data_IF_698483170474
#
_entry.id   IF_698483170474
#
_cell.length_a   1.000
_cell.length_b   1.000
_cell.length_c   1.000
_cell.angle_alpha   90.00
_cell.angle_beta   90.00
_cell.angle_gamma   90.00
#
_symmetry.space_group_name_H-M   'P 1'
#
loop_
_entity.id
_entity.type
_entity.pdbx_description
1 polymer ?
#
# COMPACT_ATOMS: atom_id res chain seq x y z
N UNK A 1 -1.60 22.18 -13.88
CA UNK A 1 -2.38 21.11 -13.72
C UNK A 1 -2.66 20.61 -12.25
N UNK A 2 -4.01 19.44 -12.09
CA UNK A 2 -4.05 19.25 -10.67
C UNK A 2 -3.00 18.28 -9.99
N UNK A 3 -2.41 18.44 -9.07
CA UNK A 3 -1.36 18.05 -8.42
C UNK A 3 -2.00 17.09 -7.72
N UNK A 4 -1.02 15.71 -7.86
CA UNK A 4 -0.90 14.42 -7.71
C UNK A 4 -1.97 14.05 -6.55
N UNK A 5 -1.60 15.05 -5.25
CA UNK A 5 -2.32 13.97 -3.99
C UNK A 5 -4.01 15.06 -3.76
N UNK A 6 -4.12 16.05 -4.76
CA UNK A 6 -5.31 16.03 -4.46
C UNK A 6 -6.11 15.21 -5.79
N UNK A 7 -5.22 14.16 -6.37
CA UNK A 7 -6.33 13.15 -7.34
C UNK A 7 -6.54 12.13 -6.55
N UNK A 8 -5.19 12.11 -5.27
CA UNK A 8 -5.81 11.02 -4.88
C UNK A 8 -6.54 11.13 -3.50
N UNK A 9 -6.51 11.71 -2.95
CA UNK A 9 -7.18 12.44 -1.65
C UNK A 9 -8.52 12.69 -2.18
N UNK A 10 -9.29 12.83 -3.71
CA UNK A 10 -10.30 12.68 -4.25
C UNK A 10 -11.33 11.74 -4.45
N UNK A 11 -10.03 10.56 -5.01
CA UNK A 11 -10.66 9.33 -5.04
C UNK A 11 -10.90 8.51 -3.75
N UNK A 12 -9.72 8.85 -2.94
CA UNK A 12 -10.49 8.21 -1.28
C UNK A 12 -11.95 9.11 -0.59
N UNK A 13 -12.08 10.47 -1.12
CA UNK A 13 -13.25 10.90 -0.58
C UNK A 13 -14.40 10.53 -1.44
N UNK A 14 -14.49 10.10 -2.58
CA UNK A 14 -15.57 9.98 -3.02
C UNK A 14 -16.10 8.30 -3.48
N UNK A 15 -14.80 7.32 -2.81
CA UNK A 15 -14.83 5.94 -2.28
C UNK A 15 -15.95 6.12 -1.23
N UNK A 16 -16.91 4.89 -1.41
CA UNK A 16 -18.10 4.46 -0.75
C UNK A 16 -17.87 4.04 0.59
N UNK A 17 -16.91 3.20 0.84
CA UNK A 17 -15.84 2.28 1.96
C UNK A 17 -14.80 3.33 2.76
N UNK A 18 -14.40 4.26 2.50
CA UNK A 18 -13.35 5.24 3.14
C UNK A 18 -14.68 5.74 3.84
N UNK A 19 -14.62 6.21 5.34
CA UNK A 19 -15.19 7.28 5.95
C UNK A 19 -14.39 8.67 6.59
N UNK A 20 -13.11 7.94 6.68
CA UNK A 20 -12.36 9.22 7.14
C UNK A 20 -10.97 9.24 6.26
N UNK A 21 -10.47 10.68 6.06
CA UNK A 21 -9.36 10.45 4.90
C UNK A 21 -8.10 11.29 6.38
N UNK A 22 -7.16 10.75 6.26
CA UNK A 22 -6.31 11.71 7.41
C UNK A 22 -4.82 11.49 6.36
N UNK A 23 -4.31 13.00 6.08
CA UNK A 23 -3.12 12.95 4.91
C UNK A 23 -1.57 12.97 5.97
N UNK A 24 -0.68 12.25 6.12
CA UNK A 24 0.76 12.69 6.85
C UNK A 24 1.73 13.03 5.68
N UNK A 25 1.52 14.64 5.59
CA UNK A 25 2.75 15.41 4.62
C UNK A 25 2.18 16.05 3.99
N UNK A 26 2.49 17.21 3.00
CA UNK A 26 3.74 17.74 3.67
C UNK A 26 4.12 18.04 4.75
N UNK A 27 5.43 18.58 5.02
CA UNK A 27 6.09 19.23 6.44
C UNK A 27 5.37 20.15 6.71
N UNK A 28 4.90 20.64 7.91
CA UNK A 28 4.36 21.68 8.38
C UNK A 28 4.93 23.31 7.58
N UNK A 29 5.75 23.29 7.53
CA UNK A 29 6.87 24.34 6.72
C UNK A 29 6.02 24.52 5.59
N UNK A 30 6.18 23.09 4.85
CA UNK A 30 5.89 22.97 3.48
C UNK A 30 4.25 23.33 2.98
N UNK A 31 3.70 22.90 4.14
CA UNK A 31 2.06 23.26 4.02
C UNK A 31 1.69 24.65 4.14
N UNK A 32 2.58 25.24 5.20
CA UNK A 32 2.50 26.89 6.06
C UNK A 32 2.63 27.75 4.78
N UNK A 33 4.08 27.20 3.61
CA UNK A 33 4.24 27.83 2.46
C UNK A 33 3.25 27.80 1.60
N UNK A 34 2.05 27.22 1.40
CA UNK A 34 1.00 27.01 0.41
C UNK A 34 -0.16 26.98 1.11
N UNK A 35 -0.32 28.08 1.59
CA UNK A 35 -1.61 28.37 1.89
C UNK A 35 -2.91 27.86 0.97
N UNK A 36 -2.87 27.66 -0.28
CA UNK A 36 -3.84 26.87 -1.23
C UNK A 36 -4.06 25.95 -0.63
N UNK A 37 -2.73 25.07 -0.68
CA UNK A 37 -3.48 23.52 -0.25
C UNK A 37 -3.40 22.93 1.10
N UNK A 38 -2.98 24.28 1.77
CA UNK A 38 -3.72 23.61 3.20
C UNK A 38 -4.84 24.42 3.45
N UNK A 39 -5.73 25.20 2.94
CA UNK A 39 -7.10 25.84 2.83
C UNK A 39 -7.82 24.90 2.03
N UNK A 40 -7.18 23.87 0.69
CA UNK A 40 -7.99 23.24 0.33
C UNK A 40 -8.12 21.63 1.19
N UNK A 41 -7.24 21.63 1.69
CA UNK A 41 -7.17 20.07 2.58
C UNK A 41 -8.25 20.52 4.13
N UNK A 42 -8.01 21.77 4.40
CA UNK A 42 -9.18 21.53 5.57
C UNK A 42 -10.90 22.21 5.20
N UNK A 43 -10.88 22.43 4.17
CA UNK A 43 -12.29 22.52 3.51
C UNK A 43 -12.86 21.81 2.95
N UNK A 44 -11.92 20.23 2.82
CA UNK A 44 -12.75 19.41 2.59
C UNK A 44 -12.39 18.38 3.72
N UNK A 45 -12.19 19.12 4.58
CA UNK A 45 -12.47 17.60 6.43
C UNK A 45 -11.34 16.90 6.38
N UNK A 46 -10.40 16.82 5.84
CA UNK A 46 -8.97 15.98 5.54
C UNK A 46 -8.26 16.15 6.86
N UNK A 47 -8.17 14.98 7.85
CA UNK A 47 -7.27 15.04 8.38
C UNK A 47 -5.71 15.56 7.87
N UNK A 48 -4.83 16.02 8.48
CA UNK A 48 -3.27 16.47 8.26
C UNK A 48 -2.37 15.71 9.56
N UNK A 49 -1.73 15.24 9.72
CA UNK A 49 -0.60 13.83 10.35
C UNK A 49 0.92 14.94 10.07
N UNK A 50 1.61 15.77 11.30
CA UNK A 50 3.03 15.87 10.77
C UNK A 50 3.73 14.44 10.03
N UNK A 51 4.28 14.56 9.15
CA UNK A 51 5.17 13.40 8.27
C UNK A 51 6.58 13.00 9.31
N UNK A 52 6.63 11.98 9.20
CA UNK A 52 7.79 11.56 10.47
C UNK A 52 9.09 11.00 9.40
N UNK A 53 10.20 10.73 9.89
CA UNK A 53 11.30 10.40 8.87
C UNK A 53 11.52 9.81 8.18
N UNK A 54 10.31 9.02 7.57
CA UNK A 54 10.33 7.89 5.97
C UNK A 54 8.69 7.92 5.90
N UNK A 55 8.38 7.49 4.80
CA UNK A 55 7.12 7.20 4.56
C UNK A 55 6.48 6.01 5.61
N UNK A 56 7.34 5.12 5.80
CA UNK A 56 6.81 3.84 6.64
C UNK A 56 6.52 4.40 8.17
N UNK A 57 7.45 5.47 8.87
CA UNK A 57 7.68 5.32 10.27
C UNK A 57 6.34 6.54 10.15
N UNK A 58 5.97 7.50 8.87
CA UNK A 58 4.51 8.18 9.13
C UNK A 58 3.51 7.52 9.08
N UNK A 59 3.27 6.51 8.10
CA UNK A 59 2.24 5.60 8.33
C UNK A 59 1.93 5.17 9.60
N UNK A 60 2.96 4.61 10.24
CA UNK A 60 2.83 3.29 11.51
C UNK A 60 2.41 4.69 12.28
N UNK A 61 2.89 6.13 12.49
CA UNK A 61 2.52 7.01 13.23
C UNK A 61 0.91 7.12 13.44
N UNK A 62 0.34 7.60 12.25
CA UNK A 62 -0.80 7.65 11.84
C UNK A 62 -1.45 6.57 12.22
N UNK A 63 -1.09 5.41 11.99
CA UNK A 63 -2.19 4.75 12.72
C UNK A 63 -2.01 3.40 13.93
N UNK A 64 -0.86 4.18 15.07
CA UNK A 64 -1.34 4.15 16.12
C UNK A 64 -2.85 5.05 17.20
N UNK A 65 -3.03 6.55 15.95
CA UNK A 65 -4.32 7.38 16.84
C UNK A 65 -5.26 6.69 16.31
N UNK A 66 -5.40 6.02 15.25
CA UNK A 66 -6.60 5.58 14.91
C UNK A 66 -7.19 4.34 15.34
N UNK A 67 -8.71 4.69 15.90
CA UNK A 67 -9.27 3.69 16.34
C UNK A 67 -8.72 2.26 16.41
N UNK A 68 -8.76 1.61 17.37
CA UNK A 68 -8.24 -0.21 17.46
C UNK A 68 -9.26 -1.07 16.11
N UNK A 69 -10.33 -0.83 16.70
CA UNK A 69 -10.93 -1.59 15.95
C UNK A 69 -11.98 -1.64 14.40
N UNK A 70 -11.24 -0.29 13.85
CA UNK A 70 -11.42 0.39 12.39
C UNK A 70 -10.31 -0.02 11.56
N UNK A 71 -10.76 -0.97 10.53
CA UNK A 71 -9.68 -1.13 9.89
C UNK A 71 -9.29 -0.01 8.76
N UNK A 72 -8.00 -0.10 8.28
CA UNK A 72 -7.17 1.16 8.03
C UNK A 72 -7.01 0.94 6.34
N UNK A 73 -7.16 1.79 5.69
CA UNK A 73 -6.55 1.32 4.06
C UNK A 73 -5.66 2.84 4.09
N UNK A 74 -4.11 2.35 3.48
CA UNK A 74 -3.05 2.81 3.12
C UNK A 74 -2.71 3.01 1.64
N UNK A 75 -2.57 4.17 1.24
CA UNK A 75 -2.11 4.47 0.16
C UNK A 75 -1.04 5.29 0.20
N UNK A 76 -0.44 5.30 -1.24
CA UNK A 76 0.43 6.73 -1.46
C UNK A 76 0.35 7.91 -2.26
N UNK A 77 0.48 8.95 -2.20
CA UNK A 77 0.14 10.07 -2.90
C UNK A 77 0.41 10.48 -4.01
N UNK A 78 1.47 9.00 -4.67
CA UNK A 78 1.83 9.21 -6.13
C UNK A 78 1.42 8.03 -6.95
N UNK A 79 0.00 7.99 -6.66
CA UNK A 79 -1.09 7.60 -7.14
C UNK A 79 -1.80 7.69 -8.41
N UNK A 80 -1.38 8.84 -9.26
CA UNK A 80 -2.07 9.45 -10.35
C UNK A 80 -3.34 9.32 -11.09
N UNK A 81 -3.68 7.94 -10.81
CA UNK A 81 -4.82 7.06 -11.77
C UNK A 81 -5.26 6.48 -10.68
N UNK A 82 -5.22 6.46 -9.58
CA UNK A 82 -6.39 5.91 -8.59
C UNK A 82 -7.43 6.52 -8.57
N UNK A 83 -8.59 5.63 -8.73
CA UNK A 83 -10.15 6.21 -8.54
C UNK A 83 -10.95 5.58 -7.67
N UNK A 84 -12.16 6.06 -7.18
CA UNK A 84 -13.00 5.65 -6.24
C UNK A 84 -13.53 4.23 -6.46
N UNK A 85 -13.75 3.80 -7.70
CA UNK A 85 -13.77 2.67 -7.89
C UNK A 85 -13.21 1.46 -7.83
N UNK A 86 -11.77 1.32 -7.91
CA UNK A 86 -10.68 0.74 -7.49
C UNK A 86 -10.58 0.36 -5.96
N UNK A 87 -10.76 1.85 -5.34
CA UNK A 87 -10.34 1.88 -3.88
C UNK A 87 -11.93 0.82 -3.59
N UNK A 88 -13.06 1.17 -3.64
CA UNK A 88 -14.09 0.30 -3.22
C UNK A 88 -14.38 -1.37 -3.86
N UNK A 89 -13.58 -1.90 -4.86
CA UNK A 89 -13.51 -2.68 -5.46
C UNK A 89 -12.55 -3.50 -4.19
N UNK A 90 -11.45 -2.77 -4.22
CA UNK A 90 -9.97 -3.80 -3.33
C UNK A 90 -10.92 -3.91 -2.35
N UNK A 91 -11.51 -2.41 -1.58
CA UNK A 91 -11.77 -2.47 0.13
C UNK A 91 -12.84 -3.41 0.12
N UNK A 92 -13.98 -3.60 -0.59
CA UNK A 92 -14.86 -4.77 -0.60
C UNK A 92 -14.46 -5.86 -0.45
N UNK A 93 -13.48 -6.71 -1.42
CA UNK A 93 -12.93 -7.60 -0.78
C UNK A 93 -11.72 -7.80 0.53
N UNK A 94 -11.41 -6.83 0.38
CA UNK A 94 -10.24 -7.17 1.28
C UNK A 94 -10.90 -7.22 2.77
N UNK A 95 -11.98 -6.31 3.06
CA UNK A 95 -12.76 -6.76 4.25
C UNK A 95 -13.40 -7.82 5.01
N UNK A 96 -13.88 -8.45 3.10
CA UNK A 96 -14.30 -9.91 3.72
C UNK A 96 -13.41 -10.83 4.29
N UNK A 97 -12.21 -10.47 4.21
CA UNK A 97 -10.68 -11.42 4.27
C UNK A 97 -10.41 -11.93 5.99
N UNK A 98 -10.37 -12.76 6.16
CA UNK A 98 -10.02 -13.37 7.74
C UNK A 98 -8.89 -13.00 7.97
N UNK A 99 -7.93 -12.00 7.14
CA UNK A 99 -6.33 -11.39 7.28
C UNK A 99 -6.17 -10.40 8.07
N UNK A 100 -5.54 -10.04 8.71
CA UNK A 100 -4.84 -8.80 9.27
C UNK A 100 -4.22 -7.92 8.14
N UNK A 101 -3.61 -8.66 7.70
CA UNK A 101 -3.11 -7.57 6.46
C UNK A 101 -3.66 -7.71 5.20
N UNK A 102 -4.51 -7.22 4.42
CA UNK A 102 -4.53 -7.43 2.68
C UNK A 102 -3.61 -6.52 2.01
N UNK A 103 -2.89 -7.11 0.62
CA UNK A 103 -2.10 -6.55 -0.58
C UNK A 103 -2.75 -6.30 -1.37
N UNK A 104 -3.17 -5.46 -2.16
CA UNK A 104 -3.85 -5.20 -3.45
C UNK A 104 -2.37 -4.90 -4.77
N UNK A 105 -2.86 -6.17 -5.80
CA UNK A 105 -1.99 -6.60 -6.70
C UNK A 105 -2.92 -6.48 -8.20
N UNK A 106 -1.93 -5.91 -8.88
CA UNK A 106 -2.27 -6.13 -10.60
C UNK A 106 -1.75 -7.09 -11.32
N UNK A 107 -2.48 -7.82 -12.43
CA UNK A 107 -1.93 -8.76 -13.27
C UNK A 107 -0.80 -8.16 -14.05
N UNK A 108 0.00 -8.27 -14.16
CA UNK A 108 1.12 -7.59 -15.15
C UNK A 108 0.81 -7.42 -16.50
N UNK A 109 0.10 -8.58 -16.90
CA UNK A 109 -0.37 -8.60 -18.53
C UNK A 109 -1.40 -7.37 -18.25
N UNK A 110 -1.89 -6.81 -17.76
CA UNK A 110 -2.48 -6.08 -17.76
C UNK A 110 -2.18 -5.08 -17.87
N UNK A 111 -1.03 -4.61 -17.28
CA UNK A 111 -0.86 -3.27 -17.07
C UNK A 111 0.61 -3.05 -18.73
N UNK A 112 0.96 -4.44 -18.74
CA UNK A 112 2.19 -3.74 -20.15
C UNK A 112 1.34 -3.64 -21.05
N UNK A 113 0.02 -4.30 -21.20
CA UNK A 113 -1.41 -4.22 -22.27
C UNK A 113 -1.31 -2.80 -22.55
N UNK A 114 -1.64 -1.87 -21.05
CA UNK A 114 -1.82 -0.97 -20.89
C UNK A 114 -0.75 0.43 -21.27
N UNK A 115 0.52 -0.01 -21.14
CA UNK A 115 1.57 0.76 -20.62
C UNK A 115 2.47 0.05 -21.11
N UNK A 116 2.65 -0.19 -22.13
CA UNK A 116 3.93 -0.92 -22.80
C UNK A 116 5.15 -0.82 -22.89
N UNK A 117 5.55 0.56 -22.70
CA UNK A 117 6.95 1.49 -22.50
C UNK A 117 7.17 1.60 -20.99
N UNK A 118 5.62 1.08 -19.93
CA UNK A 118 6.37 1.53 -18.90
C UNK A 118 7.59 0.62 -18.12
N UNK A 119 8.10 0.75 -17.01
CA UNK A 119 9.33 -0.18 -16.59
C UNK A 119 8.61 0.34 -14.97
N UNK A 120 7.81 -1.14 -14.77
CA UNK A 120 7.59 -1.52 -13.32
C UNK A 120 8.63 -2.53 -12.91
N UNK A 121 7.82 -3.07 -11.25
CA UNK A 121 8.80 -4.16 -10.69
C UNK A 121 7.88 -5.01 -10.90
N UNK A 122 8.28 -6.17 -11.58
CA UNK A 122 6.95 -7.30 -11.29
C UNK A 122 7.62 -8.44 -10.66
N UNK A 123 6.55 -8.62 -10.09
CA UNK A 123 6.72 -10.10 -8.67
C UNK A 123 6.00 -11.04 -9.33
N UNK A 124 7.42 -12.66 -9.81
CA UNK A 124 6.77 -13.65 -10.84
C UNK A 124 7.16 -14.48 -9.84
N UNK A 125 5.69 -14.85 -9.80
CA UNK A 125 5.79 -16.15 -9.28
C UNK A 125 5.06 -17.65 -9.83
N UNK A 126 4.98 -18.96 -9.73
CA UNK A 126 4.69 -19.47 -9.99
C UNK A 126 3.30 -20.27 -10.98
N UNK A 127 2.20 -18.61 -10.27
CA UNK A 127 1.17 -18.76 -10.49
C UNK A 127 0.49 -17.28 -10.92
N UNK A 128 1.54 -16.42 -11.50
CA UNK A 128 1.45 -15.23 -12.02
C UNK A 128 2.22 -14.25 -11.99
N UNK A 129 2.59 -13.20 -12.72
CA UNK A 129 3.38 -12.27 -13.00
C UNK A 129 2.55 -10.87 -11.99
N UNK A 130 2.75 -10.15 -11.28
CA UNK A 130 2.25 -9.50 -10.44
C UNK A 130 2.68 -7.77 -10.69
N UNK A 131 2.28 -6.81 -10.47
CA UNK A 131 2.54 -5.55 -9.94
C UNK A 131 1.86 -4.77 -8.90
N UNK A 132 2.40 -4.36 -7.73
CA UNK A 132 1.91 -3.29 -6.55
C UNK A 132 1.02 -2.17 -6.85
N UNK A 133 -0.12 -2.13 -6.18
CA UNK A 133 -1.28 -1.38 -6.71
C UNK A 133 -0.62 0.23 -5.20
N UNK A 134 0.17 -0.24 -4.41
CA UNK A 134 0.76 0.82 -3.47
C UNK A 134 -0.79 1.19 -2.54
N UNK A 135 -1.83 0.05 -2.17
CA UNK A 135 -2.91 0.00 -1.47
C UNK A 135 -3.19 -1.40 -0.85
N UNK A 136 -3.22 -0.87 0.34
CA UNK A 136 -2.95 -1.93 1.63
C UNK A 136 -4.73 -2.00 2.50
N UNK A 137 -5.21 -2.45 3.16
CA UNK A 137 -5.74 -2.78 4.07
C UNK A 137 -5.28 -4.01 5.52
N UNK A 138 -5.40 -3.20 6.40
CA UNK A 138 -5.13 -3.57 7.81
C UNK A 138 -6.26 -3.69 8.72
N UNK A 139 -6.75 -4.75 8.93
CA UNK A 139 -8.15 -5.13 9.33
C UNK A 139 -7.74 -5.50 11.10
N UNK A 140 -6.83 -5.64 11.42
CA UNK A 140 -6.71 -5.83 12.77
C UNK A 140 -5.40 -4.87 13.21
N UNK A 141 -5.17 -4.79 14.82
CA UNK A 141 -4.50 -3.58 15.58
C UNK A 141 -2.64 -4.74 15.05
N UNK A 142 -2.76 -5.94 15.13
CA UNK A 142 -1.63 -6.61 14.98
C UNK A 142 -1.25 -6.55 13.53
N UNK A 143 -1.92 -6.21 12.49
CA UNK A 143 -1.95 -6.12 11.07
C UNK A 143 -0.77 -4.76 10.86
N UNK A 144 -1.33 -3.93 11.73
CA UNK A 144 -1.00 -2.37 11.30
C UNK A 144 0.23 -2.17 11.81
N UNK A 145 1.20 -3.12 13.02
CA UNK A 145 2.57 -3.26 13.10
C UNK A 145 3.00 -3.75 12.18
N UNK A 146 2.78 -4.37 10.72
CA UNK A 146 3.80 -4.19 9.75
C UNK A 146 4.55 -2.93 9.11
N UNK A 147 3.71 -2.04 9.76
CA UNK A 147 4.35 -0.92 9.19
C UNK A 147 5.91 -0.43 9.93
N UNK A 148 5.54 -0.99 11.48
CA UNK A 148 6.94 -0.92 12.18
C UNK A 148 8.23 -1.77 11.54
N UNK A 149 7.29 -2.54 10.63
CA UNK A 149 8.10 -4.24 10.30
C UNK A 149 9.27 -3.41 8.89
N UNK A 150 8.39 -2.98 7.75
CA UNK A 150 8.49 -2.02 6.96
C UNK A 150 9.19 -0.56 7.29
N UNK A 151 9.33 -0.20 8.21
CA UNK A 151 10.12 0.67 8.34
C UNK A 151 11.90 0.20 8.71
N UNK A 152 11.84 -0.85 9.18
CA UNK A 152 12.88 -1.87 9.51
C UNK A 152 13.67 -2.39 7.94
N UNK A 153 13.22 -2.85 7.04
CA UNK A 153 13.21 -3.25 6.06
C UNK A 153 14.03 -1.85 5.31
N UNK A 154 12.80 -0.71 4.97
CA UNK A 154 13.10 0.25 4.31
C UNK A 154 14.70 1.18 4.63
N UNK A 155 14.67 0.92 5.79
CA UNK A 155 16.24 1.24 6.05
C UNK A 155 17.72 0.03 6.01
N UNK A 156 17.09 -1.01 5.61
CA UNK A 156 17.79 -2.09 5.13
C UNK A 156 17.85 -2.50 3.40
N UNK A 157 16.91 -1.27 2.45
CA UNK A 157 16.42 -1.73 1.12
C UNK A 157 17.93 -1.84 0.28
N UNK A 158 19.01 -1.13 0.99
CA UNK A 158 20.29 -1.26 0.17
C UNK A 158 21.44 -2.75 0.86
N UNK A 159 20.72 -3.40 1.26
CA UNK A 159 21.13 -4.80 2.18
C UNK A 159 20.23 -5.86 1.63
N UNK A 160 19.89 -6.32 0.52
CA UNK A 160 19.39 -7.05 -0.41
C UNK A 160 19.20 -8.84 0.44
N UNK A 161 20.62 -9.10 0.92
CA UNK A 161 20.65 -10.32 1.68
C UNK A 161 19.98 -10.15 3.05
N UNK A 162 19.33 -9.01 3.68
CA UNK A 162 19.14 -8.97 4.91
C UNK A 162 17.62 -9.37 4.44
N UNK A 163 17.19 -9.14 3.56
CA UNK A 163 15.32 -8.98 3.23
C UNK A 163 14.95 -10.58 2.56
N UNK A 164 16.41 -11.08 1.89
CA UNK A 164 16.29 -12.41 1.88
C UNK A 164 16.39 -13.45 3.11
N UNK A 165 16.91 -12.92 4.13
CA UNK A 165 16.88 -13.86 5.79
C UNK A 165 15.81 -14.28 5.97
N UNK A 166 14.89 -12.68 5.86
CA UNK A 166 13.25 -12.70 6.10
C UNK A 166 12.60 -13.87 5.78
N UNK A 167 12.54 -13.54 3.94
CA UNK A 167 11.96 -15.04 3.57
C UNK A 167 12.63 -16.32 3.91
N UNK A 168 13.88 -16.21 4.45
CA UNK A 168 14.73 -17.59 4.22
C UNK A 168 15.23 -17.71 3.00
N UNK A 169 16.23 -18.71 3.03
CA UNK A 169 17.06 -19.12 1.93
C UNK A 169 16.47 -19.83 0.95
N UNK A 170 15.33 -21.03 1.41
CA UNK A 170 14.65 -21.49 0.11
C UNK A 170 13.62 -20.99 -0.06
N UNK A 171 12.94 -19.94 0.34
CA UNK A 171 12.07 -19.53 -0.64
C UNK A 171 12.74 -18.87 -1.85
N UNK A 172 13.73 -17.75 -1.06
CA UNK A 172 14.55 -17.09 -2.40
C UNK A 172 15.20 -18.10 -3.41
N UNK A 173 15.13 -19.39 -2.85
CA UNK A 173 16.02 -20.50 -4.49
C UNK A 173 14.57 -20.83 -5.26
N UNK A 174 13.65 -21.66 -4.40
CA UNK A 174 11.86 -21.26 -5.04
C UNK A 174 11.24 -20.30 -5.59
N UNK A 175 11.50 -19.21 -5.58
CA UNK A 175 11.55 -17.88 -6.61
C UNK A 175 12.50 -17.77 -7.37
N UNK A 176 13.44 -17.96 -7.52
CA UNK A 176 14.44 -17.91 -8.43
C UNK A 176 14.30 -19.29 -9.64
N UNK A 177 13.98 -20.31 -8.77
CA UNK A 177 13.21 -21.10 -9.71
C UNK A 177 11.75 -21.33 -10.03
N UNK A 178 11.24 -20.07 -10.41
CA UNK A 178 10.24 -19.87 -10.51
C UNK A 178 9.02 -21.06 -10.16
N UNK A 179 9.57 -21.67 -8.68
CA UNK A 179 8.75 -22.47 -8.18
C UNK A 179 7.83 -22.23 -6.93
N UNK A 180 7.87 -21.15 -6.28
CA UNK A 180 6.97 -20.07 -5.31
C UNK A 180 6.06 -19.81 -5.86
N UNK A 181 4.68 -19.83 -5.42
CA UNK A 181 3.53 -19.32 -5.57
C UNK A 181 3.43 -17.88 -4.75
N UNK A 182 2.65 -16.59 -5.26
CA UNK A 182 2.15 -15.69 -4.59
C UNK A 182 1.56 -16.40 -3.19
N UNK A 183 0.68 -17.04 -2.80
CA UNK A 183 -0.43 -17.46 -1.76
C UNK A 183 0.58 -17.88 -0.57
N UNK A 184 2.24 -18.67 -1.20
CA UNK A 184 3.18 -19.76 -0.11
C UNK A 184 3.90 -18.14 -0.10
N UNK A 185 4.31 -18.02 -0.54
CA UNK A 185 5.19 -16.49 -0.62
C UNK A 185 4.65 -15.57 0.51
N UNK A 186 3.30 -15.22 0.61
CA UNK A 186 2.98 -14.16 1.94
C UNK A 186 2.23 -15.23 3.24
N UNK A 187 2.03 -16.55 2.91
CA UNK A 187 2.17 -17.38 4.46
C UNK A 187 3.55 -17.56 4.95
N UNK A 188 4.43 -17.42 4.09
CA UNK A 188 5.51 -17.72 4.95
C UNK A 188 6.23 -16.23 5.43
N UNK A 189 5.72 -15.55 4.85
CA UNK A 189 5.96 -14.06 5.58
C UNK A 189 4.77 -13.41 6.86
N UNK A 190 3.61 -14.20 6.81
CA UNK A 190 3.22 -14.01 7.65
C UNK A 190 3.16 -14.94 8.98
N UNK A 191 3.77 -16.17 8.81
CA UNK A 191 4.44 -17.10 9.53
C UNK A 191 5.28 -16.67 10.33
N UNK A 192 6.17 -15.58 9.79
CA UNK A 192 7.64 -15.09 10.43
C UNK A 192 6.79 -13.91 11.00
N UNK A 193 5.87 -13.40 10.92
CA UNK A 193 5.33 -11.83 11.42
C UNK A 193 4.78 -12.38 12.56
N UNK A 194 3.77 -13.31 12.72
CA UNK A 194 3.21 -13.63 13.43
C UNK A 194 1.33 -13.40 12.87
N UNK A 195 1.11 -13.21 11.35
CA UNK A 195 0.13 -12.36 10.88
C UNK A 195 -0.45 -13.58 9.54
N UNK A 196 -1.18 -12.98 9.19
CA UNK A 196 -2.32 -14.15 8.05
C UNK A 196 -2.33 -12.33 6.76
N UNK A 197 -1.39 -12.63 6.14
CA UNK A 197 -1.30 -11.77 4.61
C UNK A 197 -1.89 -12.10 3.65
N UNK A 198 -3.25 -11.56 2.99
CA UNK A 198 -3.54 -12.14 2.00
C UNK A 198 -3.55 -11.02 0.76
N UNK A 199 -3.27 -11.57 -0.58
CA UNK A 199 -3.20 -11.09 -1.43
C UNK A 199 -4.86 -10.60 -2.11
N UNK A 200 -5.32 -9.80 -2.68
CA UNK A 200 -6.57 -9.23 -3.55
C UNK A 200 -5.90 -9.24 -4.85
N UNK A 201 -6.01 -9.36 -6.35
CA UNK A 201 -6.05 -9.12 -7.40
C UNK A 201 -7.14 -8.47 -8.12
N UNK A 202 -6.70 -7.12 -8.13
CA UNK A 202 -7.84 -6.64 -9.05
C UNK A 202 -7.82 -6.55 -10.44
N UNK A 203 -8.83 -6.04 -11.25
CA UNK A 203 -8.82 -6.33 -12.88
C UNK A 203 -8.36 -5.05 -13.34
N UNK A 204 -7.52 -3.99 -12.75
CA UNK A 204 -7.06 -2.66 -13.32
C UNK A 204 -5.73 -2.49 -13.26
N UNK A 205 -5.41 -2.14 -14.45
CA UNK A 205 -3.92 -1.65 -15.09
C UNK A 205 -3.54 -0.40 -14.57
N UNK A 206 -4.46 0.38 -14.51
CA UNK A 206 -4.12 1.84 -13.43
C UNK A 206 -4.30 2.01 -12.03
N UNK A 207 -4.62 0.74 -11.41
CA UNK A 207 -3.97 0.55 -9.78
C UNK A 207 -2.42 0.32 -9.77
N UNK A 208 -1.85 -0.34 -10.62
CA UNK A 208 -0.35 -0.07 -10.61
C UNK A 208 0.66 1.14 -11.17
N UNK A 209 -0.37 2.04 -11.71
CA UNK A 209 0.81 3.52 -11.47
C UNK A 209 0.88 4.47 -10.67
N UNK A 210 2.21 4.39 -10.26
CA UNK A 210 2.73 4.84 -9.01
C UNK A 210 3.85 5.87 -9.73
#
# INVERSE_FOLDING_TARGET
GTPMVRRVLAALQQAALVADVTLTGPQEQQLASDPELRGWIAAQGFGWFPPAASPSSSAAAVMREIDVEQPVLLTTCDHPMLTATMVDAFARQALHREADVVICLAPYALVREAYPDMKKTVLRFSDGEFCSCNLFIFNTLEGRGVADFWRRIEQQRKKPLRIIRLLGWRAVLRYRLGLLSLEEALQRLGKRLGLRIEPVVVPYADAAID
#
